data_IF_058933997618
#
_entry.id   IF_058933997618
#
_cell.length_a   1.000
_cell.length_b   1.000
_cell.length_c   1.000
_cell.angle_alpha   90.00
_cell.angle_beta   90.00
_cell.angle_gamma   90.00
#
_symmetry.space_group_name_H-M   'P 1'
#
loop_
_entity.id
_entity.type
_entity.pdbx_description
1 polymer ?
#
# COMPACT_ATOMS: atom_id res chain seq x y z
N UNK A 1 0.75 12.67 -31.93
CA UNK A 1 -0.03 12.66 -30.72
C UNK A 1 -1.15 13.15 -31.03
N UNK A 2 -1.97 11.79 -31.12
CA UNK A 2 -3.60 11.61 -31.67
C UNK A 2 -4.42 13.00 -30.70
N UNK A 3 -4.97 14.07 -32.04
CA UNK A 3 -6.18 14.85 -31.32
C UNK A 3 -7.34 14.53 -30.34
N UNK A 4 -7.01 14.59 -29.40
CA UNK A 4 -8.43 14.11 -28.79
C UNK A 4 -9.57 15.57 -28.73
N UNK A 5 -10.41 14.70 -29.46
CA UNK A 5 -11.65 15.57 -29.93
C UNK A 5 -11.96 16.90 -28.86
N UNK A 6 -12.69 17.63 -29.01
CA UNK A 6 -12.87 18.40 -28.09
C UNK A 6 -14.05 18.35 -27.61
N UNK A 7 -15.00 17.22 -27.99
CA UNK A 7 -15.95 16.91 -27.79
C UNK A 7 -16.31 15.58 -26.78
N UNK A 8 -15.23 14.78 -27.11
CA UNK A 8 -14.40 13.95 -25.94
C UNK A 8 -14.00 14.69 -24.68
N UNK A 9 -13.48 15.78 -25.06
CA UNK A 9 -12.76 16.17 -23.30
C UNK A 9 -13.76 16.97 -22.57
N UNK A 10 -14.79 17.55 -23.25
CA UNK A 10 -15.92 18.44 -22.84
C UNK A 10 -17.07 17.07 -21.79
N UNK A 11 -17.32 16.41 -22.30
CA UNK A 11 -18.00 14.79 -21.95
C UNK A 11 -17.21 13.76 -20.96
N UNK A 12 -15.85 14.07 -21.31
CA UNK A 12 -15.05 13.80 -19.83
C UNK A 12 -14.59 14.53 -19.10
N UNK A 13 -14.51 16.10 -18.92
CA UNK A 13 -14.43 16.65 -17.98
C UNK A 13 -15.80 17.04 -17.36
N UNK A 14 -16.77 16.70 -17.53
CA UNK A 14 -18.31 17.36 -17.55
C UNK A 14 -18.54 15.72 -16.26
N UNK A 15 -18.21 14.85 -17.11
CA UNK A 15 -18.40 13.75 -16.22
C UNK A 15 -17.32 13.16 -14.83
N UNK A 16 -16.02 13.59 -15.43
CA UNK A 16 -14.74 14.09 -14.36
C UNK A 16 -15.34 15.23 -13.07
N UNK A 17 -15.78 15.78 -13.29
CA UNK A 17 -16.11 17.10 -12.53
C UNK A 17 -17.17 16.88 -11.46
N UNK A 18 -17.98 16.60 -11.75
CA UNK A 18 -19.32 16.05 -10.77
C UNK A 18 -18.41 14.70 -9.78
N UNK A 19 -17.52 13.81 -10.25
CA UNK A 19 -16.77 12.63 -9.58
C UNK A 19 -15.90 13.51 -9.00
N UNK A 20 -15.27 14.89 -8.94
CA UNK A 20 -14.54 15.48 -7.81
C UNK A 20 -15.25 16.08 -7.37
N UNK A 21 -16.07 16.46 -7.04
CA UNK A 21 -17.26 17.35 -5.72
C UNK A 21 -17.11 16.48 -5.07
N UNK A 22 -16.57 15.36 -4.37
CA UNK A 22 -16.53 15.19 -2.95
C UNK A 22 -14.96 15.89 -1.81
N UNK A 23 -15.38 16.39 -1.02
CA UNK A 23 -14.26 16.80 -0.53
C UNK A 23 -12.77 15.62 -0.14
N UNK A 24 -13.54 14.60 -0.22
CA UNK A 24 -12.65 13.08 0.33
C UNK A 24 -12.20 12.45 -0.97
N UNK A 25 -12.32 13.10 -2.01
CA UNK A 25 -11.59 11.84 -3.32
C UNK A 25 -10.28 12.44 -3.51
N UNK A 26 -9.84 13.36 -3.30
CA UNK A 26 -8.40 13.61 -2.93
C UNK A 26 -7.49 12.36 -1.81
N UNK A 27 -7.84 12.21 -0.48
CA UNK A 27 -7.74 11.56 0.41
C UNK A 27 -8.03 10.16 0.14
N UNK A 28 -9.13 9.90 -0.71
CA UNK A 28 -9.34 8.27 -1.41
C UNK A 28 -7.97 7.70 -2.15
N UNK A 29 -8.05 9.12 -3.12
CA UNK A 29 -6.72 8.97 -4.53
C UNK A 29 -5.70 8.45 -4.05
N UNK A 30 -5.34 9.43 -3.29
CA UNK A 30 -3.91 9.26 -2.59
C UNK A 30 -3.56 8.02 -1.46
N UNK A 31 -4.61 7.43 -0.71
CA UNK A 31 -4.53 6.48 -0.20
C UNK A 31 -4.49 4.63 -1.05
N UNK A 32 -5.55 4.70 -2.15
CA UNK A 32 -5.36 4.20 -3.24
C UNK A 32 -4.33 3.87 -4.03
N UNK A 33 -3.54 5.52 -3.68
CA UNK A 33 -1.82 5.02 -5.12
C UNK A 33 -1.14 4.31 -4.00
N UNK A 34 -1.00 4.66 -2.67
CA UNK A 34 -0.15 4.21 -1.51
C UNK A 34 -0.15 3.25 -1.14
N UNK A 35 -1.30 2.79 -1.09
CA UNK A 35 -1.82 1.28 -1.06
C UNK A 35 -1.28 0.04 -1.92
N UNK A 36 -1.70 0.59 -3.29
CA UNK A 36 -0.93 0.15 -4.70
C UNK A 36 0.53 -0.13 -5.12
N UNK A 37 1.28 0.81 -4.49
CA UNK A 37 2.38 1.12 -4.45
C UNK A 37 3.41 0.12 -2.92
N UNK A 38 2.69 0.48 -2.16
CA UNK A 38 3.42 -0.47 -0.81
C UNK A 38 3.01 -2.30 -1.22
N UNK A 39 2.06 -1.89 -1.73
CA UNK A 39 1.23 -3.83 -2.28
C UNK A 39 2.03 -4.47 -3.18
N UNK A 40 3.48 -3.73 -3.60
CA UNK A 40 4.39 -4.45 -5.06
C UNK A 40 4.97 -5.48 -4.10
N UNK A 41 5.78 -5.40 -3.02
CA UNK A 41 6.60 -6.38 -2.01
C UNK A 41 5.62 -7.16 -1.11
N UNK A 42 4.68 -7.80 -1.27
CA UNK A 42 3.53 -8.08 -0.44
C UNK A 42 4.17 -9.74 -0.89
N UNK A 43 3.89 -10.59 0.34
CA UNK A 43 4.25 -12.06 0.18
C UNK A 43 3.95 -12.72 -0.73
N UNK A 44 2.55 -12.55 -1.17
CA UNK A 44 1.99 -13.30 -2.18
C UNK A 44 2.04 -12.81 -3.30
N UNK A 45 2.49 -11.62 -3.70
CA UNK A 45 3.29 -10.91 -5.19
C UNK A 45 1.50 -10.03 -5.83
N UNK A 46 2.37 -8.86 -6.23
CA UNK A 46 1.61 -7.65 -6.09
C UNK A 46 0.20 -7.64 -6.74
N UNK A 47 -0.09 -8.66 -7.89
CA UNK A 47 -1.44 -8.92 -8.39
C UNK A 47 -2.43 -9.90 -7.56
N UNK A 48 -2.00 -10.34 -6.43
CA UNK A 48 -2.77 -11.01 -5.68
C UNK A 48 -3.16 -10.03 -4.45
N UNK A 49 -2.37 -9.03 -4.00
CA UNK A 49 -2.67 -7.70 -3.40
C UNK A 49 -3.79 -6.97 -4.37
N UNK A 50 -3.26 -6.62 -5.45
CA UNK A 50 -4.02 -5.12 -6.45
C UNK A 50 -5.40 -6.13 -6.58
N UNK A 51 -5.86 -7.05 -6.96
CA UNK A 51 -7.01 -7.72 -6.34
C UNK A 51 -7.91 -7.73 -5.42
N UNK A 52 -7.63 -8.06 -4.39
CA UNK A 52 -8.36 -7.72 -2.83
C UNK A 52 -7.78 -5.93 -3.15
N UNK A 53 -7.49 -5.39 -3.28
CA UNK A 53 -7.37 -4.09 -3.29
C UNK A 53 -8.48 -3.23 -3.91
N UNK A 54 -8.60 -4.05 -5.42
CA UNK A 54 -9.77 -3.61 -5.91
C UNK A 54 -11.21 -4.01 -5.68
N UNK A 55 -11.35 -5.28 -4.81
CA UNK A 55 -12.64 -5.42 -4.58
C UNK A 55 -13.08 -4.69 -2.85
N UNK A 56 -11.70 -4.41 -2.51
CA UNK A 56 -11.93 -3.64 -1.34
C UNK A 56 -13.08 -2.41 -1.27
N UNK A 57 -12.12 -1.52 -2.38
CA UNK A 57 -12.73 0.09 -2.97
C UNK A 57 -14.09 -0.72 -3.99
N UNK A 58 -13.95 -1.33 -4.52
CA UNK A 58 -14.98 -1.45 -4.95
C UNK A 58 -16.38 -1.59 -4.86
N UNK A 59 -16.18 -2.40 -3.23
CA UNK A 59 -17.09 -2.92 -2.28
C UNK A 59 -17.90 -1.48 -1.54
N UNK A 60 -16.82 -0.45 -1.68
CA UNK A 60 -17.55 0.94 -0.37
C UNK A 60 -17.86 1.82 -1.48
N UNK A 61 -18.07 2.00 -3.66
CA UNK A 61 -18.06 2.65 -4.07
C UNK A 61 -19.65 3.71 -3.72
N UNK A 62 -20.21 2.85 -3.19
CA UNK A 62 -21.64 3.64 -2.88
C UNK A 62 -21.81 4.02 -1.54
N UNK A 63 -20.75 4.43 -0.70
CA UNK A 63 -20.53 5.18 -0.07
C UNK A 63 -20.79 6.27 0.33
N UNK A 64 -21.76 7.40 0.55
CA UNK A 64 -21.72 8.63 0.68
C UNK A 64 -21.23 9.27 1.68
N UNK A 65 -21.96 8.59 3.43
CA UNK A 65 -22.19 9.39 4.25
C UNK A 65 -20.58 10.00 5.19
N UNK A 66 -20.01 11.01 4.61
CA UNK A 66 -18.75 11.50 5.48
C UNK A 66 -18.25 11.02 6.31
N UNK A 67 -19.16 10.26 7.73
CA UNK A 67 -18.39 9.61 8.90
C UNK A 67 -17.84 8.48 8.36
N UNK A 68 -18.49 7.48 7.89
CA UNK A 68 -18.06 6.09 7.51
C UNK A 68 -16.84 6.31 6.33
N UNK A 69 -16.75 7.33 5.75
CA UNK A 69 -16.10 7.64 4.26
C UNK A 69 -14.91 8.02 5.42
N UNK A 70 -14.34 8.37 6.10
CA UNK A 70 -13.13 8.94 7.03
C UNK A 70 -12.84 7.39 8.03
N UNK A 71 -14.12 6.88 8.17
CA UNK A 71 -13.80 5.62 9.18
C UNK A 71 -12.84 4.60 8.46
N UNK A 72 -13.47 4.51 6.49
CA UNK A 72 -12.66 3.65 5.67
C UNK A 72 -11.40 4.47 5.69
N UNK A 73 -11.04 5.99 5.30
CA UNK A 73 -10.10 6.13 4.97
C UNK A 73 -9.04 5.98 6.44
N UNK A 74 -9.21 6.12 7.12
CA UNK A 74 -8.57 5.58 8.16
C UNK A 74 -8.08 4.27 8.66
N UNK A 75 -8.93 3.40 8.12
CA UNK A 75 -8.63 1.65 8.14
C UNK A 75 -7.87 1.52 7.10
N UNK A 76 -8.03 2.38 5.98
CA UNK A 76 -6.84 1.76 5.05
C UNK A 76 -5.61 2.56 5.51
N UNK A 77 -5.23 3.55 6.19
CA UNK A 77 -4.54 4.26 7.00
C UNK A 77 -3.57 3.03 7.85
N UNK A 78 -4.21 2.61 8.67
CA UNK A 78 -3.49 1.26 9.51
C UNK A 78 -3.26 -0.05 8.73
N UNK A 79 -3.90 -0.23 7.37
CA UNK A 79 -3.09 -1.30 6.28
C UNK A 79 -1.76 -0.56 5.99
N UNK A 80 -1.93 0.75 5.95
CA UNK A 80 -0.53 0.82 5.32
C UNK A 80 0.70 0.76 6.39
N UNK A 81 -0.08 1.01 7.86
CA UNK A 81 0.96 0.99 9.08
C UNK A 81 1.69 -0.68 8.93
N UNK A 82 0.83 -1.88 9.00
CA UNK A 82 0.79 -3.28 8.78
C UNK A 82 1.86 -3.66 7.71
N UNK A 83 1.73 -2.92 6.34
CA UNK A 83 2.62 -3.21 5.33
C UNK A 83 3.95 -2.58 5.94
N UNK A 84 4.32 -1.37 6.18
CA UNK A 84 5.40 -1.00 6.88
C UNK A 84 5.85 -1.74 7.84
N UNK A 85 5.23 -2.75 8.47
CA UNK A 85 6.22 -3.38 9.63
C UNK A 85 6.10 -4.63 9.44
N UNK A 86 5.30 -5.39 8.57
CA UNK A 86 5.67 -6.72 7.16
C UNK A 86 7.00 -6.57 6.80
N UNK A 87 7.31 -4.99 6.11
CA UNK A 87 8.68 -4.41 5.55
C UNK A 87 9.50 -4.63 6.47
N UNK A 88 9.32 -4.30 7.41
CA UNK A 88 10.81 -4.30 8.53
C UNK A 88 10.78 -5.42 9.21
N UNK A 89 10.01 -6.30 9.09
CA UNK A 89 10.08 -7.56 9.73
C UNK A 89 10.75 -8.57 8.70
N UNK A 90 10.74 -8.53 7.73
CA UNK A 90 11.56 -9.10 6.63
C UNK A 90 12.87 -8.93 6.25
N UNK A 91 13.63 -7.33 6.64
CA UNK A 91 14.40 -6.65 6.62
C UNK A 91 15.09 -7.07 8.04
N UNK A 92 14.82 -7.20 9.04
CA UNK A 92 15.17 -7.73 10.50
C UNK A 92 15.58 -9.31 10.09
N UNK A 93 14.81 -9.99 9.69
CA UNK A 93 14.79 -11.36 9.48
C UNK A 93 16.17 -11.84 8.30
N UNK A 94 16.61 -10.75 7.37
CA UNK A 94 17.04 -10.86 6.46
C UNK A 94 18.94 -10.50 6.61
N UNK A 95 18.28 -9.57 8.10
CA UNK A 95 20.03 -8.68 8.65
C UNK A 95 20.28 -9.99 9.59
N UNK A 96 19.17 -10.39 10.50
CA UNK A 96 19.54 -11.93 11.63
C UNK A 96 20.23 -12.26 11.30
N UNK A 97 19.60 -13.74 9.77
CA UNK A 97 20.22 -14.07 9.43
C UNK A 97 21.99 -13.98 8.89
N UNK A 98 22.39 -12.96 8.42
CA UNK A 98 23.34 -12.74 7.66
C UNK A 98 24.58 -12.63 9.39
N UNK A 99 24.28 -11.95 10.19
CA UNK A 99 25.28 -11.25 11.18
C UNK A 99 24.89 -12.41 12.27
N UNK A 100 23.96 -13.28 12.81
CA UNK A 100 23.92 -13.97 13.65
C UNK A 100 23.75 -15.23 13.62
N UNK A 101 24.33 -16.23 12.34
CA UNK A 101 23.95 -17.50 11.96
C UNK A 101 25.42 -17.88 12.20
N UNK A 102 26.76 -16.96 12.29
CA UNK A 102 28.12 -17.16 12.60
C UNK A 102 27.86 -17.40 14.46
N UNK A 103 27.97 -18.47 15.06
CA UNK A 103 28.62 -18.45 16.29
C UNK A 103 29.64 -18.12 16.61
N UNK A 104 30.15 -17.34 17.59
CA UNK A 104 31.63 -16.61 17.61
C UNK A 104 32.03 -18.06 18.07
N UNK A 105 33.22 -18.50 17.57
CA UNK A 105 34.32 -19.31 17.46
C UNK A 105 34.46 -19.52 19.26
N UNK A 106 34.45 -20.96 19.58
CA UNK A 106 34.42 -20.96 21.07
C UNK A 106 35.69 -20.47 21.79
N UNK A 107 35.79 -19.94 22.73
CA UNK A 107 36.85 -18.92 23.50
C UNK A 107 38.28 -20.71 23.21
N UNK A 108 39.47 -20.04 22.30
CA UNK A 108 40.30 -20.75 22.41
C UNK A 108 40.88 -21.29 23.39
N UNK A 109 40.70 -22.55 23.57
CA UNK A 109 41.43 -23.42 25.26
C UNK A 109 42.47 -23.14 25.47
N UNK A 110 42.71 -22.33 26.58
CA UNK A 110 43.92 -21.71 27.18
C UNK A 110 45.07 -23.36 26.94
N UNK A 111 45.55 -23.59 25.87
CA UNK A 111 46.49 -24.16 26.13
C UNK A 111 47.44 -23.29 27.15
N UNK A 112 47.56 -24.49 27.96
CA UNK A 112 48.16 -24.16 29.45
C UNK A 112 49.73 -24.46 28.63
N UNK A 113 51.04 -24.06 28.82
CA UNK A 113 52.39 -24.41 28.46
C UNK A 113 52.86 -23.94 29.91
#
# INVERSE_FOLDING_TARGET
>A
MRLLNKKFLQRYFGIYSDVMKSPYYIDVLKLYKTLRFMGRDYPKGADYFNDKLRIAFKKQKEVEDPKQIKELISRGNYVIKELETLYFLKRYRTLKGRYYEEEPPPPKAATGR
#
